data_IF_393514122937
#
_entry.id   IF_393514122937
#
_cell.length_a   1.000
_cell.length_b   1.000
_cell.length_c   1.000
_cell.angle_alpha   90.00
_cell.angle_beta   90.00
_cell.angle_gamma   90.00
#
_symmetry.space_group_name_H-M   'P 1'
#
loop_
_entity.id
_entity.type
_entity.pdbx_description
1 polymer ?
#
# COMPACT_ATOMS: atom_id res chain seq x y z
N UNK A 1 5.23 -20.74 -3.85
CA UNK A 1 4.58 -20.80 -5.10
C UNK A 1 5.02 -20.32 -6.13
N UNK A 2 5.78 -21.31 -7.63
CA UNK A 2 5.63 -20.84 -8.78
C UNK A 2 5.25 -20.77 -9.59
N UNK A 3 4.80 -19.86 -10.51
CA UNK A 3 3.66 -19.60 -11.05
C UNK A 3 4.21 -18.98 -12.46
N UNK A 4 3.43 -19.73 -13.72
CA UNK A 4 3.85 -18.95 -14.92
C UNK A 4 2.92 -17.84 -15.45
N UNK A 5 3.24 -16.88 -15.41
CA UNK A 5 2.35 -15.52 -16.03
C UNK A 5 2.68 -15.00 -17.08
N UNK A 6 1.83 -14.80 -18.55
CA UNK A 6 2.16 -14.04 -19.36
C UNK A 6 2.14 -12.18 -18.96
N UNK A 7 3.20 -11.53 -18.82
CA UNK A 7 3.11 -10.34 -18.80
C UNK A 7 4.00 -9.46 -19.51
N UNK A 8 3.07 -8.27 -20.56
CA UNK A 8 3.49 -7.59 -21.27
C UNK A 8 5.04 -7.13 -21.01
N UNK A 9 6.42 -7.30 -21.86
CA UNK A 9 7.91 -7.05 -21.40
C UNK A 9 8.05 -5.44 -21.52
N UNK A 10 7.43 -4.57 -22.09
CA UNK A 10 7.11 -3.08 -21.61
C UNK A 10 6.53 -3.08 -20.09
N UNK A 11 5.83 -3.24 -19.81
CA UNK A 11 5.52 -3.01 -18.76
C UNK A 11 6.33 -3.73 -17.19
N UNK A 12 6.64 -4.41 -17.28
CA UNK A 12 8.20 -5.40 -16.74
C UNK A 12 9.17 -4.52 -17.04
N UNK A 13 9.88 -3.89 -17.51
CA UNK A 13 10.51 -3.04 -18.11
C UNK A 13 10.50 -1.45 -17.58
N UNK A 14 9.21 -1.11 -17.81
CA UNK A 14 8.99 0.19 -16.94
C UNK A 14 8.67 0.44 -15.44
N UNK A 15 8.37 -1.05 -15.08
CA UNK A 15 8.21 -1.11 -13.69
C UNK A 15 8.97 -1.36 -13.21
N UNK A 16 10.70 -1.89 -13.27
CA UNK A 16 11.65 -1.85 -12.71
C UNK A 16 12.41 -0.66 -12.63
N UNK A 17 12.16 0.17 -14.40
CA UNK A 17 12.88 1.17 -13.98
C UNK A 17 12.67 2.20 -13.19
N UNK A 18 11.46 1.94 -12.69
CA UNK A 18 10.48 2.96 -11.64
C UNK A 18 10.50 2.37 -10.53
N UNK A 19 10.71 1.47 -10.31
CA UNK A 19 10.97 0.76 -8.50
C UNK A 19 12.37 0.53 -8.48
N UNK A 20 13.03 0.75 -9.19
CA UNK A 20 14.80 0.16 -8.96
C UNK A 20 14.81 -1.66 -8.90
N UNK A 21 13.93 -2.32 -9.01
CA UNK A 21 14.02 -3.58 -8.09
C UNK A 21 15.32 -4.36 -9.23
N UNK A 22 15.96 -4.96 -8.14
CA UNK A 22 17.16 -5.90 -8.99
C UNK A 22 16.60 -7.21 -9.78
N UNK A 23 15.50 -7.31 -9.78
CA UNK A 23 14.80 -9.22 -10.07
C UNK A 23 13.51 -8.49 -10.69
N UNK A 24 12.64 -9.48 -11.37
CA UNK A 24 11.10 -9.53 -11.95
C UNK A 24 10.58 -10.13 -11.23
N UNK A 25 11.27 -10.94 -10.37
CA UNK A 25 10.81 -11.73 -9.10
C UNK A 25 10.11 -11.08 -8.01
N UNK A 26 11.05 -10.19 -7.31
CA UNK A 26 11.06 -9.12 -6.59
C UNK A 26 10.25 -8.13 -6.63
N UNK A 27 10.47 -7.23 -7.85
CA UNK A 27 9.03 -6.61 -8.49
C UNK A 27 7.78 -6.60 -8.20
N UNK A 28 7.53 -8.39 -8.59
CA UNK A 28 6.28 -9.09 -8.57
C UNK A 28 5.41 -8.82 -6.89
N UNK A 29 6.42 -9.15 -6.33
CA UNK A 29 6.14 -9.62 -4.62
C UNK A 29 6.07 -7.75 -3.93
N UNK A 30 6.77 -7.42 -4.72
CA UNK A 30 6.42 -5.70 -4.39
C UNK A 30 5.29 -4.84 -4.76
N UNK A 31 5.08 -5.31 -5.58
CA UNK A 31 3.92 -4.87 -6.40
C UNK A 31 2.97 -5.49 -5.84
N UNK A 32 2.58 -6.50 -5.49
CA UNK A 32 1.60 -7.34 -5.17
C UNK A 32 1.33 -6.76 -3.37
N UNK A 33 2.63 -6.38 -2.44
CA UNK A 33 2.44 -5.89 -1.44
C UNK A 33 2.18 -4.91 -1.21
N UNK A 34 2.37 -4.03 -2.35
CA UNK A 34 1.70 -2.57 -2.05
C UNK A 34 0.44 -2.60 -2.57
N UNK A 35 -0.12 -3.45 -3.25
CA UNK A 35 -1.70 -3.19 -3.56
C UNK A 35 -2.47 -3.82 -2.17
N UNK A 36 -1.80 -4.60 -1.65
CA UNK A 36 -2.81 -4.94 -0.17
C UNK A 36 -2.61 -3.85 0.47
N UNK A 37 -1.34 -3.36 0.71
CA UNK A 37 -1.17 -2.02 1.75
C UNK A 37 -2.27 -0.71 1.13
N UNK A 38 -2.38 -0.39 -0.18
CA UNK A 38 -2.91 0.12 -1.01
C UNK A 38 -4.41 0.04 -0.56
N UNK A 39 -4.79 -1.35 -0.41
CA UNK A 39 -6.59 -1.66 -0.22
C UNK A 39 -6.47 -1.53 1.30
N UNK A 40 -5.69 -2.06 2.00
CA UNK A 40 -5.61 -1.68 3.95
C UNK A 40 -5.69 -0.61 4.09
N UNK A 41 -5.08 0.74 3.91
CA UNK A 41 -5.25 1.74 3.73
C UNK A 41 -6.95 2.30 3.52
N UNK A 42 -6.98 1.61 2.37
CA UNK A 42 -8.49 2.42 1.38
C UNK A 42 -9.95 2.31 2.85
N UNK A 43 -9.39 0.97 3.23
CA UNK A 43 -10.51 0.42 3.62
C UNK A 43 -10.60 1.36 5.33
N UNK A 44 -8.92 1.41 5.77
CA UNK A 44 -9.03 2.48 7.40
C UNK A 44 -9.52 3.62 6.90
N UNK A 45 -9.43 4.22 5.58
CA UNK A 45 -10.31 5.55 5.44
C UNK A 45 -11.43 5.51 5.23
N UNK A 46 -11.81 4.66 5.14
CA UNK A 46 -13.49 4.41 4.28
C UNK A 46 -14.01 4.31 6.22
N UNK A 47 -13.46 3.63 7.19
CA UNK A 47 -13.69 3.55 8.73
C UNK A 47 -13.48 5.34 9.47
N UNK A 48 -13.09 6.35 8.86
CA UNK A 48 -12.87 7.44 8.83
C UNK A 48 -14.48 8.28 9.07
N UNK A 49 -14.62 8.18 10.37
CA UNK A 49 -15.77 8.92 10.68
C UNK A 49 -17.11 7.93 11.11
N UNK A 50 -17.08 6.69 10.85
CA UNK A 50 -17.71 5.72 11.74
C UNK A 50 -17.16 5.40 13.51
N UNK A 51 -16.05 5.59 13.17
CA UNK A 51 -15.67 5.75 15.05
C UNK A 51 -15.79 6.88 15.78
N UNK A 52 -16.62 6.65 16.51
CA UNK A 52 -17.49 7.72 17.09
C UNK A 52 -16.26 7.94 18.64
N UNK A 53 -14.91 9.06 18.16
CA UNK A 53 -13.80 9.18 19.49
C UNK A 53 -14.18 10.26 19.98
N UNK A 54 -15.34 9.58 21.15
CA UNK A 54 -15.33 10.69 22.52
C UNK A 54 -14.21 10.87 23.18
N UNK A 55 -13.32 11.69 22.68
CA UNK A 55 -11.76 12.17 23.00
C UNK A 55 -11.90 13.63 22.63
N UNK A 56 -11.61 14.63 24.39
CA UNK A 56 -11.34 15.76 24.26
C UNK A 56 -9.88 16.22 24.00
N UNK A 57 -9.71 16.51 22.31
CA UNK A 57 -8.02 16.78 21.97
C UNK A 57 -7.34 17.88 22.66
N UNK A 58 -8.23 18.76 23.65
CA UNK A 58 -7.29 20.01 24.56
C UNK A 58 -6.58 19.49 25.75
N UNK A 59 -6.72 18.17 26.40
CA UNK A 59 -7.06 17.65 27.65
C UNK A 59 -5.62 16.93 27.05
N UNK A 60 -5.32 16.16 25.99
CA UNK A 60 -4.30 15.11 25.53
C UNK A 60 -3.32 15.97 25.02
N UNK A 61 -3.46 17.44 24.22
CA UNK A 61 -2.26 18.11 23.91
C UNK A 61 -1.63 19.31 24.99
N UNK A 62 -2.57 18.81 26.04
CA UNK A 62 -1.99 20.01 27.38
C UNK A 62 -1.81 21.15 27.18
N UNK A 63 -3.13 21.80 26.27
CA UNK A 63 -2.58 23.86 25.85
C UNK A 63 -3.63 23.68 26.64
N UNK A 64 -3.40 23.93 27.67
CA UNK A 64 -3.95 25.02 28.93
C UNK A 64 -3.86 25.96 28.36
#
# INVERSE_FOLDING_TARGET
MRTTLDIPKKLMDEAMEATGSKTKSQLVKDALQAQIDRAKRKRLITRKGSIDLDIDLDTIRNRK
#
